data_IF_245557835203
#
_entry.id   IF_245557835203
#
_cell.length_a   1.000
_cell.length_b   1.000
_cell.length_c   1.000
_cell.angle_alpha   90.00
_cell.angle_beta   90.00
_cell.angle_gamma   90.00
#
_symmetry.space_group_name_H-M   'P 1'
#
loop_
_entity.id
_entity.type
_entity.pdbx_description
1 polymer ?
#
# COMPACT_ATOMS: atom_id res chain seq x y z
N UNK A 1 -38.19 -22.71 -2.17
CA UNK A 1 -38.21 -21.38 -2.94
C UNK A 1 -37.00 -20.81 -1.95
N UNK A 2 -36.17 -20.56 -2.78
CA UNK A 2 -34.49 -19.87 -2.73
C UNK A 2 -34.63 -18.19 -3.51
N UNK A 3 -34.77 -17.69 -2.44
CA UNK A 3 -34.14 -15.61 -3.49
C UNK A 3 -32.99 -15.51 -2.71
N UNK A 4 -32.00 -15.40 -4.22
CA UNK A 4 -31.17 -15.01 -4.62
C UNK A 4 -31.17 -13.67 -4.69
N UNK A 5 -30.60 -12.64 -4.37
CA UNK A 5 -30.81 -11.29 -4.36
C UNK A 5 -29.01 -10.73 -4.72
N UNK A 6 -29.31 -10.41 -6.05
CA UNK A 6 -27.91 -9.20 -6.63
C UNK A 6 -27.66 -8.46 -5.80
N UNK A 7 -26.61 -8.51 -5.27
CA UNK A 7 -25.73 -7.50 -5.00
C UNK A 7 -25.09 -6.56 -6.08
N UNK A 8 -25.41 -4.83 -6.62
CA UNK A 8 -24.92 -4.26 -7.42
C UNK A 8 -23.70 -3.43 -6.66
N UNK A 9 -22.73 -3.70 -7.45
CA UNK A 9 -21.76 -3.03 -7.03
C UNK A 9 -21.73 -1.97 -7.46
N UNK A 10 -22.01 -0.74 -6.80
CA UNK A 10 -22.15 0.52 -7.75
C UNK A 10 -20.18 0.61 -7.47
N UNK A 11 -19.43 0.78 -8.80
CA UNK A 11 -18.38 1.18 -9.16
C UNK A 11 -18.07 2.90 -8.90
N UNK A 12 -17.76 3.13 -7.97
CA UNK A 12 -17.90 5.13 -7.56
C UNK A 12 -16.34 5.61 -8.28
N UNK A 13 -16.37 6.11 -9.29
CA UNK A 13 -15.05 6.67 -9.97
C UNK A 13 -14.05 7.62 -9.30
N UNK A 14 -12.34 6.92 -9.55
CA UNK A 14 -11.51 8.03 -8.47
C UNK A 14 -11.41 9.29 -9.07
N UNK A 15 -10.75 10.03 -7.40
CA UNK A 15 -10.65 11.89 -7.90
C UNK A 15 -9.82 11.67 -9.28
N UNK A 16 -9.92 12.52 -9.57
CA UNK A 16 -8.54 12.99 -10.72
C UNK A 16 -7.21 13.47 -10.27
N UNK A 17 -6.30 13.43 -10.62
CA UNK A 17 -4.91 13.78 -10.40
C UNK A 17 -5.28 15.13 -10.71
N UNK A 18 -4.82 16.06 -9.86
CA UNK A 18 -4.27 17.61 -9.72
C UNK A 18 -3.07 17.68 -10.26
N UNK A 19 -2.33 18.04 -11.14
CA UNK A 19 -1.12 18.15 -11.76
C UNK A 19 -0.93 19.34 -10.71
N UNK A 20 0.94 19.33 -10.18
CA UNK A 20 1.49 20.44 -9.36
C UNK A 20 1.93 21.37 -10.46
N UNK A 21 1.72 22.46 -10.31
CA UNK A 21 2.38 23.55 -11.03
C UNK A 21 3.84 23.54 -11.59
N UNK A 22 4.71 23.84 -12.38
CA UNK A 22 5.64 23.79 -12.94
C UNK A 22 6.44 25.06 -12.08
N UNK A 23 7.16 24.86 -11.67
CA UNK A 23 8.70 25.55 -10.80
C UNK A 23 9.23 26.19 -11.69
N UNK A 24 9.01 27.63 -11.75
CA UNK A 24 10.23 28.35 -12.50
C UNK A 24 11.67 28.36 -12.08
N UNK A 25 12.63 27.74 -12.99
CA UNK A 25 14.12 27.97 -13.22
C UNK A 25 14.20 29.19 -13.51
N UNK A 26 14.74 30.53 -12.59
CA UNK A 26 15.64 31.32 -13.26
C UNK A 26 17.16 31.58 -13.53
N UNK A 27 17.82 31.10 -14.83
CA UNK A 27 18.78 31.61 -14.72
C UNK A 27 19.32 32.11 -16.49
N UNK A 28 19.98 33.20 -16.25
CA UNK A 28 20.70 33.85 -17.58
C UNK A 28 21.79 33.72 -17.54
N UNK A 29 22.51 34.08 -18.87
CA UNK A 29 23.15 33.06 -19.24
C UNK A 29 24.77 33.56 -19.61
N UNK A 30 25.52 32.44 -20.06
CA UNK A 30 26.89 32.88 -20.71
C UNK A 30 27.20 31.85 -22.19
N UNK A 31 27.60 32.73 -23.14
CA UNK A 31 28.12 32.24 -24.32
C UNK A 31 28.83 30.96 -24.64
N UNK A 32 29.32 30.60 -25.86
CA UNK A 32 30.33 30.61 -26.82
C UNK A 32 29.74 29.63 -27.84
N UNK A 33 30.24 30.13 -29.35
CA UNK A 33 30.56 29.48 -30.16
C UNK A 33 30.48 28.03 -30.59
N UNK A 34 30.00 28.00 -32.11
CA UNK A 34 30.19 27.51 -33.30
C UNK A 34 31.87 26.81 -33.62
N UNK A 35 31.91 26.48 -34.50
CA UNK A 35 31.25 25.41 -35.61
C UNK A 35 31.68 24.15 -36.23
N UNK A 36 30.88 23.79 -37.28
CA UNK A 36 30.98 22.76 -38.05
C UNK A 36 31.45 21.62 -38.53
N UNK A 37 30.92 20.65 -39.08
CA UNK A 37 31.21 19.61 -40.37
C UNK A 37 29.93 18.84 -39.91
N UNK A 38 28.96 18.01 -41.21
CA UNK A 38 28.87 18.56 -42.67
C UNK A 38 29.38 16.94 -43.29
N UNK A 39 28.10 16.40 -43.11
CA UNK A 39 27.88 15.33 -44.34
C UNK A 39 26.47 14.95 -44.70
N UNK A 40 26.39 15.16 -45.98
CA UNK A 40 24.53 14.84 -46.57
C UNK A 40 24.82 13.55 -47.11
N UNK A 41 23.53 12.69 -47.32
CA UNK A 41 22.87 12.16 -48.21
C UNK A 41 22.95 11.14 -48.48
N UNK A 42 22.04 10.07 -48.76
CA UNK A 42 20.82 10.31 -49.99
C UNK A 42 19.66 9.53 -49.56
N UNK A 43 18.22 10.32 -50.02
CA UNK A 43 17.11 10.04 -50.26
C UNK A 43 17.15 8.48 -50.95
N UNK A 44 15.99 8.12 -50.72
CA UNK A 44 15.34 7.24 -51.70
C UNK A 44 15.15 5.26 -51.09
N UNK A 45 14.32 4.62 -51.17
CA UNK A 45 13.17 4.45 -51.56
C UNK A 45 12.12 4.30 -51.01
N UNK A 46 10.84 4.69 -50.95
CA UNK A 46 9.24 4.22 -51.14
C UNK A 46 9.30 3.24 -51.67
N UNK A 47 8.12 2.51 -51.72
CA UNK A 47 7.68 1.16 -52.33
C UNK A 47 8.00 -0.28 -52.01
N UNK A 48 7.78 -1.01 -50.64
CA UNK A 48 7.38 -2.16 -50.89
C UNK A 48 6.28 -2.18 -49.57
N UNK A 49 5.21 -1.79 -50.96
CA UNK A 49 3.88 -2.23 -50.40
C UNK A 49 3.59 -3.48 -50.04
N UNK A 50 3.22 -3.87 -49.35
CA UNK A 50 2.08 -5.13 -49.09
C UNK A 50 2.20 -6.25 -49.58
N UNK A 51 2.81 -6.95 -48.25
CA UNK A 51 2.74 -8.90 -48.52
C UNK A 51 3.57 -9.15 -47.89
N UNK A 52 3.49 -9.05 -46.76
CA UNK A 52 4.38 -10.38 -45.57
C UNK A 52 4.02 -10.30 -44.30
N UNK A 53 3.84 -11.43 -43.83
CA UNK A 53 3.54 -11.81 -42.57
C UNK A 53 2.38 -10.87 -41.78
N UNK A 54 1.68 -11.73 -42.12
CA UNK A 54 0.19 -12.04 -41.18
C UNK A 54 0.35 -13.15 -40.33
N UNK A 55 1.65 -12.98 -39.89
CA UNK A 55 2.22 -13.61 -38.19
C UNK A 55 2.04 -12.78 -37.53
N UNK A 56 2.00 -11.51 -37.09
CA UNK A 56 1.80 -10.53 -36.06
C UNK A 56 1.20 -10.55 -35.06
N UNK A 57 -0.09 -11.57 -35.16
CA UNK A 57 -1.68 -11.12 -34.60
C UNK A 57 -1.93 -12.37 -33.58
N UNK A 58 -1.14 -13.05 -33.41
CA UNK A 58 -1.52 -14.53 -32.69
C UNK A 58 -0.39 -14.31 -31.66
N UNK A 59 0.65 -13.33 -31.21
CA UNK A 59 1.31 -13.18 -30.01
C UNK A 59 0.50 -12.07 -29.14
N UNK A 60 0.25 -11.26 -29.94
CA UNK A 60 -0.58 -10.07 -29.00
C UNK A 60 -1.85 -10.16 -27.81
N UNK A 61 -2.64 -11.48 -28.41
CA UNK A 61 -3.37 -12.12 -27.37
C UNK A 61 -3.38 -13.01 -26.24
N UNK A 62 -1.81 -12.98 -26.03
CA UNK A 62 -1.57 -14.08 -24.83
C UNK A 62 -1.02 -13.37 -23.42
N UNK A 63 -1.25 -11.92 -23.68
CA UNK A 63 -0.35 -11.13 -22.56
C UNK A 63 -1.29 -10.15 -21.96
N UNK A 64 -2.71 -9.54 -21.87
CA UNK A 64 -3.64 -9.16 -21.45
C UNK A 64 -4.44 -9.77 -20.30
N UNK A 65 -4.04 -11.12 -19.79
CA UNK A 65 -4.86 -11.79 -18.52
C UNK A 65 -4.31 -12.07 -17.15
N UNK A 66 -3.13 -11.27 -17.66
CA UNK A 66 -2.41 -11.81 -16.14
C UNK A 66 -2.20 -10.60 -15.01
N UNK A 67 -3.30 -9.71 -15.16
CA UNK A 67 -3.42 -8.58 -13.85
C UNK A 67 -4.23 -8.79 -13.21
N UNK A 68 -5.23 -9.67 -13.64
CA UNK A 68 -6.26 -10.48 -12.33
C UNK A 68 -5.58 -11.72 -11.55
N UNK A 69 -5.77 -12.14 -10.38
CA UNK A 69 -5.01 -12.85 -9.63
C UNK A 69 -3.24 -12.97 -9.65
N UNK A 70 -2.61 -11.95 -9.08
CA UNK A 70 -1.27 -13.11 -8.19
C UNK A 70 -1.92 -13.37 -6.80
N UNK A 71 -2.74 -14.15 -6.61
CA UNK A 71 -3.59 -14.83 -5.42
C UNK A 71 -2.12 -15.86 -4.83
N UNK A 72 -1.30 -15.43 -3.81
CA UNK A 72 -0.20 -15.56 -3.69
C UNK A 72 0.80 -15.15 -2.87
N UNK A 73 0.96 -13.80 -2.80
CA UNK A 73 1.98 -12.94 -1.91
C UNK A 73 1.36 -12.97 -0.94
N UNK A 74 0.47 -12.14 -0.31
CA UNK A 74 -0.36 -11.81 0.93
C UNK A 74 -1.01 -13.16 1.74
N UNK A 75 -1.37 -13.78 0.94
CA UNK A 75 -1.97 -14.87 1.43
C UNK A 75 -0.90 -16.22 2.17
N UNK A 76 0.36 -15.68 2.54
CA UNK A 76 1.57 -16.61 3.18
C UNK A 76 2.06 -15.87 4.00
N UNK A 77 1.43 -14.78 4.28
CA UNK A 77 1.41 -14.23 6.06
C UNK A 77 0.63 -14.74 6.82
N UNK A 78 0.67 -16.17 7.55
CA UNK A 78 -0.12 -16.73 8.05
C UNK A 78 -0.97 -16.21 9.23
N UNK A 79 -1.64 -15.44 9.30
CA UNK A 79 -2.48 -14.70 10.40
C UNK A 79 -3.50 -15.45 10.12
N UNK A 80 -4.14 -16.04 10.89
CA UNK A 80 -5.64 -16.67 11.29
C UNK A 80 -6.84 -15.31 10.68
N UNK A 81 -8.19 -15.82 11.14
CA UNK A 81 -9.37 -14.79 10.84
C UNK A 81 -9.04 -13.89 12.14
N UNK A 82 -9.32 -12.43 12.10
CA UNK A 82 -9.50 -11.15 12.44
C UNK A 82 -9.93 -11.58 14.16
N UNK A 83 -9.45 -11.24 15.12
CA UNK A 83 -9.64 -11.32 16.83
C UNK A 83 -11.37 -10.73 16.53
N UNK A 84 -11.91 -11.01 17.63
CA UNK A 84 -13.38 -10.26 17.85
C UNK A 84 -12.94 -9.35 19.13
N UNK A 85 -13.41 -8.07 19.34
CA UNK A 85 -13.47 -7.50 20.19
C UNK A 85 -13.17 -7.95 21.56
N UNK A 86 -13.70 -9.01 22.15
CA UNK A 86 -13.16 -9.64 23.29
C UNK A 86 -12.20 -10.15 23.57
N UNK A 87 -11.96 -10.81 22.30
CA UNK A 87 -10.42 -11.63 21.96
C UNK A 87 -9.37 -10.82 21.74
N UNK A 88 -9.41 -9.74 21.14
CA UNK A 88 -8.47 -8.65 20.77
C UNK A 88 -8.22 -8.02 21.51
N UNK A 89 -9.68 -7.42 22.80
CA UNK A 89 -9.36 -6.42 24.06
C UNK A 89 -8.17 -7.34 25.33
N UNK A 90 -8.39 -8.90 25.28
CA UNK A 90 -7.97 -9.77 25.91
C UNK A 90 -6.35 -9.90 26.15
N UNK A 91 -6.23 -10.14 24.47
CA UNK A 91 -4.61 -10.27 23.94
C UNK A 91 -3.98 -9.05 24.55
N UNK A 92 -4.33 -7.59 24.14
CA UNK A 92 -3.68 -6.44 23.91
C UNK A 92 -3.87 -5.90 25.04
N UNK A 93 -4.65 -6.26 26.26
CA UNK A 93 -4.81 -5.39 27.36
C UNK A 93 -3.64 -5.77 28.32
N UNK A 94 -2.85 -4.63 28.69
CA UNK A 94 -1.41 -4.37 29.45
C UNK A 94 -0.50 -5.29 28.02
N UNK A 95 -0.26 -4.73 26.80
CA UNK A 95 0.10 -5.85 26.36
C UNK A 95 1.73 -4.95 25.81
N UNK A 96 2.93 -4.96 25.04
CA UNK A 96 4.11 -4.66 24.59
C UNK A 96 4.59 -5.59 23.31
N UNK A 97 3.77 -4.82 22.28
CA UNK A 97 4.00 -5.46 20.92
C UNK A 97 5.96 -4.71 20.08
N UNK A 98 6.33 -5.88 20.09
CA UNK A 98 7.96 -5.15 18.49
C UNK A 98 7.09 -5.63 17.12
N UNK A 99 6.56 -4.76 16.72
CA UNK A 99 6.45 -4.44 15.12
C UNK A 99 7.54 -4.93 14.13
N UNK A 100 7.45 -5.61 13.09
CA UNK A 100 8.64 -5.39 12.09
C UNK A 100 7.79 -5.31 10.51
N UNK A 101 8.15 -4.04 9.95
CA UNK A 101 7.43 -3.78 8.30
C UNK A 101 8.35 -4.41 7.80
N UNK A 102 7.70 -4.65 6.66
CA UNK A 102 8.16 -5.40 5.19
C UNK A 102 9.58 -4.98 4.53
N UNK A 103 10.00 -3.96 4.71
CA UNK A 103 10.78 -2.72 4.27
C UNK A 103 12.45 -2.75 5.65
N UNK A 104 12.02 -3.64 6.36
CA UNK A 104 12.96 -3.78 7.11
C UNK A 104 12.48 -2.75 8.69
N UNK A 105 11.91 -1.64 8.54
CA UNK A 105 11.70 -0.79 9.62
C UNK A 105 10.54 -1.36 10.55
N UNK A 106 10.60 -1.02 11.63
CA UNK A 106 9.81 -1.77 12.77
C UNK A 106 9.82 -0.56 13.81
N UNK A 107 8.84 -0.89 14.80
CA UNK A 107 8.06 -0.04 15.78
C UNK A 107 7.81 -0.50 16.99
N UNK A 108 7.26 -0.24 18.13
CA UNK A 108 6.79 -0.55 19.38
C UNK A 108 5.67 -0.19 19.38
N UNK A 109 4.58 -0.71 20.43
CA UNK A 109 3.53 -0.32 20.88
C UNK A 109 2.89 -1.00 22.12
N UNK A 110 2.72 -0.12 23.22
CA UNK A 110 2.23 -0.09 24.46
C UNK A 110 0.31 0.16 24.72
N UNK A 111 0.15 -0.82 25.22
CA UNK A 111 -1.45 -1.18 25.63
C UNK A 111 -1.58 -1.44 26.94
N UNK A 112 -1.27 -0.24 28.00
CA UNK A 112 -1.48 -0.04 29.40
C UNK A 112 -3.11 -0.16 29.61
N UNK A 113 -3.37 -1.37 30.69
CA UNK A 113 -4.53 -1.24 31.19
C UNK A 113 -5.46 -0.35 31.84
N UNK A 114 -4.70 1.06 31.49
CA UNK A 114 -5.32 1.81 31.83
C UNK A 114 -6.28 3.07 30.90
N UNK A 115 -5.66 2.36 29.65
CA UNK A 115 -6.46 2.80 28.17
C UNK A 115 -5.41 4.03 27.55
N UNK A 116 -4.33 4.23 28.50
CA UNK A 116 -3.32 5.24 27.64
C UNK A 116 -2.26 4.32 26.95
N UNK A 117 -1.95 4.76 25.71
CA UNK A 117 -1.11 3.80 24.39
C UNK A 117 -0.20 4.40 23.98
N UNK A 118 1.09 3.73 23.38
CA UNK A 118 1.90 4.59 23.45
C UNK A 118 2.61 3.77 22.04
N UNK A 119 3.56 4.26 21.02
CA UNK A 119 3.41 3.90 19.47
C UNK A 119 5.37 4.72 19.74
N UNK A 120 6.40 3.77 19.62
CA UNK A 120 7.47 3.93 19.67
C UNK A 120 8.02 3.59 17.91
N UNK A 121 8.22 5.11 17.52
CA UNK A 121 9.33 4.11 16.03
C UNK A 121 10.06 5.40 15.79
N UNK A 122 11.42 5.31 15.10
CA UNK A 122 12.42 5.92 14.70
C UNK A 122 12.93 7.20 15.86
N UNK A 123 13.06 7.15 16.85
CA UNK A 123 13.38 7.64 17.99
C UNK A 123 12.03 8.65 18.82
N UNK A 124 11.22 8.23 17.72
CA UNK A 124 9.80 9.51 18.59
C UNK A 124 9.26 8.49 19.40
N UNK A 125 8.22 9.14 20.23
CA UNK A 125 6.86 8.51 20.81
C UNK A 125 5.59 9.12 20.76
N UNK A 126 5.03 8.65 20.13
CA UNK A 126 3.42 8.87 19.87
C UNK A 126 2.96 8.34 20.85
N UNK A 127 2.35 9.15 21.88
CA UNK A 127 1.05 8.90 23.31
C UNK A 127 -0.20 9.25 22.40
N UNK A 128 -1.26 8.81 23.49
CA UNK A 128 -2.33 8.58 22.66
C UNK A 128 -3.26 8.14 23.70
N UNK A 129 -4.47 7.48 23.69
CA UNK A 129 -5.32 6.69 24.29
C UNK A 129 -5.84 5.50 23.12
N UNK A 130 -6.33 4.13 23.68
CA UNK A 130 -6.16 3.23 23.11
C UNK A 130 -7.44 2.76 23.39
N UNK A 131 -8.03 1.76 22.27
CA UNK A 131 -9.21 0.81 22.75
C UNK A 131 -9.40 -0.06 21.86
N UNK A 132 -10.18 -0.90 21.62
CA UNK A 132 -10.75 -1.77 21.10
C UNK A 132 -12.04 -1.70 20.70
N UNK A 133 -12.28 -1.38 19.25
CA UNK A 133 -13.89 -1.32 18.73
C UNK A 133 -14.16 -2.56 18.66
N UNK A 134 -15.45 -2.16 18.31
CA UNK A 134 -16.70 -3.57 18.12
C UNK A 134 -16.74 -4.76 16.92
N UNK A 135 -15.80 -4.28 16.17
CA UNK A 135 -15.29 -5.07 15.13
C UNK A 135 -14.03 -6.37 15.61
N UNK A 136 -13.31 -5.57 16.80
CA UNK A 136 -12.05 -5.95 16.92
C UNK A 136 -10.63 -5.43 16.63
N UNK A 137 -11.06 -4.44 15.87
CA UNK A 137 -9.70 -3.49 15.77
C UNK A 137 -9.43 -2.42 16.81
N UNK A 138 -7.95 -2.75 17.34
CA UNK A 138 -7.78 -2.09 17.78
C UNK A 138 -6.75 -0.36 17.90
N UNK A 139 -7.34 0.39 18.02
CA UNK A 139 -7.63 1.76 17.63
C UNK A 139 -6.30 2.63 18.71
N UNK A 140 -6.23 4.04 18.32
CA UNK A 140 -4.98 4.37 18.86
C UNK A 140 -5.52 6.22 18.24
N UNK A 141 -6.22 6.91 19.18
CA UNK A 141 -6.58 8.42 19.28
C UNK A 141 -5.21 9.22 19.31
N UNK A 142 -4.20 10.05 19.04
CA UNK A 142 -3.14 10.19 19.35
C UNK A 142 -3.87 11.59 19.78
N UNK A 143 -3.16 11.82 21.09
CA UNK A 143 -2.93 13.66 22.19
C UNK A 143 -2.47 14.54 21.56
N UNK A 144 -1.77 14.52 20.45
CA UNK A 144 -1.27 15.42 19.46
C UNK A 144 -2.18 16.34 18.61
N UNK A 145 -2.68 15.37 17.87
CA UNK A 145 -3.41 15.79 16.53
C UNK A 145 -4.88 15.20 16.88
N UNK A 146 -5.14 14.30 17.95
CA UNK A 146 -6.61 13.92 17.74
C UNK A 146 -6.56 12.71 16.42
N UNK A 147 -6.12 12.36 16.07
CA UNK A 147 -6.27 11.59 14.57
C UNK A 147 -6.11 10.09 15.38
N UNK A 148 -7.19 9.38 14.79
CA UNK A 148 -7.44 7.78 15.29
C UNK A 148 -6.94 6.95 14.08
N UNK A 149 -6.70 6.05 14.35
CA UNK A 149 -5.60 4.95 13.57
C UNK A 149 -5.87 3.71 14.32
N UNK A 150 -6.53 2.77 13.29
CA UNK A 150 -7.11 1.68 13.73
C UNK A 150 -6.52 0.27 12.87
N UNK A 151 -6.56 -1.05 13.65
CA UNK A 151 -5.54 -2.40 12.93
C UNK A 151 -6.70 -2.99 13.30
N UNK A 152 -6.82 -3.60 12.18
CA UNK A 152 -7.44 -5.19 12.35
C UNK A 152 -6.47 -6.17 12.57
N UNK A 153 -6.68 -6.87 14.46
CA UNK A 153 -6.17 -7.69 14.96
C UNK A 153 -5.90 -9.66 14.53
N UNK A 154 -4.82 -10.19 13.95
CA UNK A 154 -4.69 -11.42 13.76
C UNK A 154 -3.74 -12.32 14.30
N UNK A 155 -4.13 -13.77 14.75
CA UNK A 155 -3.22 -13.88 15.98
C UNK A 155 -2.20 -14.80 14.68
N UNK A 156 -0.45 -15.24 15.00
CA UNK A 156 -0.19 -15.92 14.26
C UNK A 156 0.79 -16.79 15.42
N UNK A 157 1.18 -17.60 14.97
CA UNK A 157 1.68 -18.61 15.61
C UNK A 157 3.05 -18.07 16.71
N UNK A 158 3.36 -17.01 16.24
CA UNK A 158 4.51 -16.29 17.39
C UNK A 158 3.97 -15.05 17.62
N UNK A 159 2.52 -14.24 17.67
CA UNK A 159 2.06 -13.51 18.08
C UNK A 159 0.86 -12.87 17.24
N UNK A 160 0.39 -11.69 16.72
CA UNK A 160 0.01 -11.03 16.01
C UNK A 160 0.12 -10.50 14.87
N UNK A 161 -0.93 -10.18 13.40
CA UNK A 161 -0.62 -9.47 12.18
C UNK A 161 -1.52 -8.66 12.65
N UNK A 162 -0.87 -7.13 12.39
CA UNK A 162 -1.62 -5.85 12.49
C UNK A 162 -1.95 -5.59 11.30
N UNK A 163 -3.28 -5.25 10.55
CA UNK A 163 -3.43 -4.59 9.31
C UNK A 163 -4.13 -3.50 9.22
N UNK A 164 -3.77 -2.54 9.07
CA UNK A 164 -4.29 -0.76 8.71
C UNK A 164 -5.44 -0.76 8.00
N UNK A 165 -6.34 0.28 7.50
CA UNK A 165 -7.37 0.61 6.73
C UNK A 165 -6.92 0.11 5.55
N UNK A 166 -5.64 0.30 4.61
CA UNK A 166 -4.90 0.48 3.70
C UNK A 166 -4.46 -0.59 2.85
N UNK A 167 -4.75 -1.66 3.91
CA UNK A 167 -4.22 -2.97 4.09
C UNK A 167 -2.98 -3.81 4.06
N UNK A 168 -2.30 -2.50 4.41
CA UNK A 168 -0.60 -3.09 5.07
C UNK A 168 -0.80 -3.88 6.36
N UNK A 169 0.29 -4.91 5.95
CA UNK A 169 0.25 -6.14 7.38
C UNK A 169 1.62 -6.09 8.03
N UNK A 170 1.81 -5.57 9.34
CA UNK A 170 2.77 -6.15 9.81
C UNK A 170 2.78 -7.12 11.00
N UNK A 171 3.74 -7.26 10.78
CA UNK A 171 4.18 -9.32 12.03
C UNK A 171 4.64 -8.11 13.12
N UNK A 172 3.84 -8.84 14.58
CA UNK A 172 4.05 -8.36 15.87
C UNK A 172 4.02 -9.33 16.59
N UNK A 173 5.12 -9.44 17.80
CA UNK A 173 5.30 -10.19 18.93
C UNK A 173 5.40 -9.55 19.87
N UNK A 174 5.20 -9.97 21.20
CA UNK A 174 5.37 -9.21 22.90
C UNK A 174 6.63 -9.63 23.11
N UNK A 175 6.19 -8.32 23.48
CA UNK A 175 8.15 -7.81 23.66
C UNK A 175 8.23 -8.01 25.35
#
# INVERSE_FOLDING_TARGET
>A
MIALQSLFCEKKPPPALVAPPPSRLSSRPHAAASPASGVAGPREDFTAMRRLSLIAAAFAAALTTACAQLPGLDAQRGGGAPMDAAQARAYLADAFLTCRQADGGGWMRSFPADGSGYLYSGGATIEGAWRVAADGRACLRRNDTGVETCHAVAPTAQGVTLTDDRGAVVDCVAG
#
